data_IF_161341734935
#
_entry.id   IF_161341734935
#
_cell.length_a   1.000
_cell.length_b   1.000
_cell.length_c   1.000
_cell.angle_alpha   90.00
_cell.angle_beta   90.00
_cell.angle_gamma   90.00
#
_symmetry.space_group_name_H-M   'P 1'
#
loop_
_entity.id
_entity.type
_entity.pdbx_description
1 polymer ?
#
# COMPACT_ATOMS: atom_id res chain seq x y z
N UNK A 1 19.23 -58.89 17.66
CA UNK A 1 18.87 -58.12 16.52
C UNK A 1 17.58 -56.86 17.17
N UNK A 2 17.78 -56.30 18.02
CA UNK A 2 16.69 -54.87 18.31
C UNK A 2 16.29 -54.25 17.19
N UNK A 3 15.22 -54.68 16.88
CA UNK A 3 14.42 -53.55 15.89
C UNK A 3 13.90 -52.34 16.51
N UNK A 4 14.83 -51.32 16.20
CA UNK A 4 14.61 -50.26 16.44
C UNK A 4 13.24 -49.94 15.25
N UNK A 5 11.95 -49.17 16.57
CA UNK A 5 10.96 -48.90 15.90
C UNK A 5 11.21 -47.54 15.44
N UNK A 6 10.73 -46.70 14.23
CA UNK A 6 11.04 -45.41 14.03
C UNK A 6 10.40 -44.71 14.90
N UNK A 7 10.38 -43.94 15.60
CA UNK A 7 9.77 -42.46 16.28
C UNK A 7 8.90 -42.04 15.38
N UNK A 8 7.69 -42.03 15.42
CA UNK A 8 7.01 -41.28 15.03
C UNK A 8 7.30 -39.83 14.86
N UNK A 9 7.38 -39.31 13.43
CA UNK A 9 7.68 -37.81 13.30
C UNK A 9 6.26 -37.00 13.17
N UNK A 10 6.92 -36.10 14.13
CA UNK A 10 5.76 -35.65 14.87
C UNK A 10 5.31 -33.97 13.39
N UNK A 11 4.43 -33.51 13.60
CA UNK A 11 3.78 -32.77 12.52
C UNK A 11 4.46 -31.68 12.06
N UNK A 12 5.51 -30.94 13.14
CA UNK A 12 6.74 -29.60 12.92
C UNK A 12 8.05 -30.22 12.31
N UNK A 13 7.95 -31.73 12.50
CA UNK A 13 9.36 -32.26 11.92
C UNK A 13 8.97 -32.83 10.76
N UNK A 14 7.70 -33.07 10.21
CA UNK A 14 7.33 -33.01 8.72
C UNK A 14 7.11 -31.50 8.34
N UNK A 15 6.60 -30.75 8.94
CA UNK A 15 6.81 -29.54 8.28
C UNK A 15 8.23 -28.89 7.74
N UNK A 16 8.93 -29.56 8.90
CA UNK A 16 10.35 -28.91 8.61
C UNK A 16 11.32 -29.50 7.39
N UNK A 17 10.99 -31.11 7.72
CA UNK A 17 11.33 -31.87 6.65
C UNK A 17 10.92 -31.30 5.26
N UNK A 18 9.42 -30.95 4.89
CA UNK A 18 9.05 -30.95 3.63
C UNK A 18 9.37 -29.58 3.44
N UNK A 19 9.29 -28.89 4.35
CA UNK A 19 9.77 -27.07 3.65
C UNK A 19 10.79 -26.75 3.09
N UNK A 20 11.78 -27.14 2.63
CA UNK A 20 12.80 -26.97 2.01
C UNK A 20 12.51 -25.97 0.40
N UNK A 21 11.36 -25.79 -0.04
CA UNK A 21 10.93 -24.64 -0.91
C UNK A 21 10.22 -23.92 -0.70
N UNK A 22 9.54 -24.11 0.63
CA UNK A 22 8.40 -23.43 1.56
C UNK A 22 8.80 -22.10 2.93
N UNK A 23 10.57 -22.60 2.56
CA UNK A 23 10.99 -22.44 3.37
C UNK A 23 11.20 -20.38 3.74
N UNK A 24 10.58 -19.35 3.10
CA UNK A 24 10.21 -18.63 3.18
C UNK A 24 9.26 -18.28 3.86
N UNK A 25 8.18 -18.50 3.93
CA UNK A 25 6.35 -18.39 3.85
C UNK A 25 6.91 -19.49 5.88
N UNK A 26 7.71 -20.72 5.83
CA UNK A 26 7.74 -21.61 6.90
C UNK A 26 8.99 -19.95 8.07
N UNK A 27 9.11 -19.26 7.53
CA UNK A 27 10.07 -18.06 8.35
C UNK A 27 8.94 -16.86 8.72
N UNK A 28 8.19 -16.23 7.75
CA UNK A 28 7.07 -15.39 8.28
C UNK A 28 6.51 -16.68 9.25
N UNK A 29 5.73 -17.84 9.69
CA UNK A 29 5.00 -18.28 10.52
C UNK A 29 5.88 -18.21 11.52
N UNK A 30 7.88 -18.52 11.69
CA UNK A 30 8.20 -18.80 13.20
C UNK A 30 8.35 -17.11 13.99
N UNK A 31 8.64 -16.48 12.71
CA UNK A 31 8.43 -14.90 13.52
C UNK A 31 6.77 -14.75 14.12
N UNK A 32 5.72 -15.29 13.89
CA UNK A 32 4.55 -15.43 14.25
C UNK A 32 4.50 -16.00 15.42
N UNK A 33 5.71 -17.18 15.76
CA UNK A 33 5.98 -17.92 16.77
C UNK A 33 5.70 -17.33 18.45
N UNK A 34 6.67 -16.29 18.74
CA UNK A 34 7.12 -15.21 19.64
C UNK A 34 6.20 -14.30 19.87
N UNK A 35 4.87 -13.94 18.95
CA UNK A 35 3.95 -13.37 19.15
C UNK A 35 2.57 -14.17 19.18
N UNK A 36 2.36 -15.11 19.51
CA UNK A 36 0.54 -15.58 19.02
C UNK A 36 0.71 -16.91 20.63
N UNK A 37 0.56 -16.24 21.65
CA UNK A 37 -0.62 -16.95 22.59
C UNK A 37 -1.90 -16.64 22.47
N UNK A 38 -2.11 -16.52 21.59
CA UNK A 38 -3.76 -16.23 20.94
C UNK A 38 -4.38 -17.17 21.79
N UNK A 39 -5.14 -17.15 22.68
CA UNK A 39 -6.57 -17.65 22.53
C UNK A 39 -7.19 -18.04 21.62
N UNK A 40 -7.84 -19.03 21.14
CA UNK A 40 -8.60 -20.05 19.83
C UNK A 40 -9.66 -18.90 20.05
N UNK A 41 -10.29 -17.89 18.82
CA UNK A 41 -11.36 -17.70 18.49
C UNK A 41 -12.31 -18.34 17.53
N UNK A 42 -13.70 -18.85 17.79
CA UNK A 42 -14.14 -19.94 16.99
C UNK A 42 -15.04 -19.10 16.02
N UNK A 43 -14.69 -19.49 14.77
CA UNK A 43 -15.69 -19.29 13.51
C UNK A 43 -15.27 -17.99 12.85
N UNK A 44 -15.24 -17.77 11.63
CA UNK A 44 -15.98 -16.99 10.65
C UNK A 44 -16.30 -15.51 11.34
N UNK A 45 -15.62 -14.31 11.16
CA UNK A 45 -15.44 -13.17 12.05
C UNK A 45 -16.95 -12.89 11.81
N UNK A 46 -17.23 -12.23 12.69
CA UNK A 46 -18.97 -12.04 13.27
C UNK A 46 -19.72 -11.13 12.61
N UNK A 47 -18.44 -9.99 11.74
CA UNK A 47 -18.83 -8.55 10.99
C UNK A 47 -18.96 -9.06 9.21
N UNK A 48 -19.21 -10.64 9.18
CA UNK A 48 -19.47 -11.53 7.79
C UNK A 48 -20.41 -11.32 7.61
N UNK A 49 -21.58 -10.49 8.29
CA UNK A 49 -23.20 -10.80 8.41
C UNK A 49 -23.10 -10.61 6.63
N UNK A 50 -24.28 -11.58 6.07
CA UNK A 50 -24.59 -11.27 5.03
C UNK A 50 -25.08 -10.36 4.21
N UNK A 51 -25.60 -9.35 5.29
CA UNK A 51 -25.88 -7.76 4.62
C UNK A 51 -25.15 -6.73 4.93
N UNK A 52 -23.85 -6.19 4.02
CA UNK A 52 -23.28 -5.03 4.31
C UNK A 52 -24.08 -3.79 4.94
N UNK A 53 -23.84 -3.23 5.95
CA UNK A 53 -24.71 -1.91 6.52
C UNK A 53 -24.62 -1.39 5.41
N UNK A 54 -24.16 -0.59 4.56
CA UNK A 54 -24.46 -0.14 3.14
C UNK A 54 -23.67 -1.12 1.65
N UNK A 55 -24.35 0.14 1.22
CA UNK A 55 -23.99 -1.20 -0.60
C UNK A 55 -22.57 -0.64 -0.85
N UNK A 56 -21.83 -1.95 -1.17
CA UNK A 56 -19.86 -1.19 -1.65
C UNK A 56 -20.32 -0.48 -2.86
N UNK A 57 -19.42 0.75 -3.02
CA UNK A 57 -19.10 1.11 -4.13
C UNK A 57 -17.70 0.64 -4.62
N UNK A 58 -17.22 -0.31 -3.87
CA UNK A 58 -16.34 -0.27 -4.83
C UNK A 58 -15.62 -1.93 -4.06
N UNK A 59 -14.56 -2.84 -4.81
CA UNK A 59 -14.48 -3.86 -4.95
C UNK A 59 -12.49 -3.90 -4.56
N UNK A 60 -11.70 -3.32 -5.02
CA UNK A 60 -10.69 -3.40 -4.98
C UNK A 60 -10.20 -1.71 -4.68
N UNK A 61 -9.14 -2.39 -4.61
CA UNK A 61 -8.01 -0.74 -3.86
C UNK A 61 -6.41 -0.91 -4.24
N UNK A 62 -5.71 -0.10 -4.81
CA UNK A 62 -4.80 0.14 -5.51
C UNK A 62 -4.11 1.50 -4.50
N UNK A 63 -3.13 1.25 -3.87
CA UNK A 63 -2.17 2.23 -3.36
C UNK A 63 -0.77 2.74 -3.69
N UNK A 64 -1.16 3.93 -4.34
CA UNK A 64 0.59 4.81 -4.85
C UNK A 64 0.63 5.11 -4.21
N UNK A 65 2.25 4.44 -3.36
CA UNK A 65 2.72 5.11 -2.33
C UNK A 65 4.11 5.95 -3.15
N UNK A 66 3.70 7.41 -2.68
CA UNK A 66 5.25 7.84 -3.03
C UNK A 66 6.30 8.37 -1.88
N UNK A 67 6.62 7.08 -1.47
CA UNK A 67 7.75 6.61 -0.26
C UNK A 67 8.47 8.09 0.39
N UNK A 68 8.92 9.09 1.58
CA UNK A 68 9.90 10.00 1.21
C UNK A 68 9.30 11.33 1.39
N UNK A 69 8.40 11.75 1.35
CA UNK A 69 7.27 12.73 1.92
C UNK A 69 7.14 13.57 -0.03
N UNK A 70 6.18 13.60 -0.73
CA UNK A 70 6.49 14.59 -1.86
C UNK A 70 5.01 15.47 -1.22
N UNK A 71 5.84 16.58 -1.73
CA UNK A 71 5.91 18.47 -1.79
C UNK A 71 4.66 18.64 -1.85
N UNK A 72 3.41 18.26 -1.57
CA UNK A 72 2.37 19.42 -1.80
C UNK A 72 1.97 20.95 -2.55
N UNK A 73 2.83 21.42 -1.57
CA UNK A 73 2.85 23.09 -2.29
C UNK A 73 3.76 23.04 -3.57
N UNK A 74 4.15 22.08 -3.85
CA UNK A 74 4.98 21.77 -5.41
C UNK A 74 4.27 21.19 -6.34
N UNK A 75 3.57 20.64 -5.84
CA UNK A 75 2.85 19.14 -6.81
C UNK A 75 1.51 19.31 -6.80
N UNK A 76 0.32 19.83 -5.45
CA UNK A 76 -1.06 19.89 -6.29
C UNK A 76 -1.73 21.32 -5.34
N UNK A 77 -0.92 21.89 -4.41
CA UNK A 77 -1.93 22.50 -3.40
C UNK A 77 -0.89 23.81 -4.00
N UNK A 78 -0.77 25.00 -4.53
CA UNK A 78 -0.10 26.10 -5.25
C UNK A 78 -0.59 27.23 -4.10
N UNK A 79 0.35 27.86 -3.35
CA UNK A 79 0.06 29.07 -2.88
C UNK A 79 0.80 30.03 -3.34
N UNK A 80 0.01 31.04 -3.43
CA UNK A 80 0.75 32.89 -4.04
C UNK A 80 1.16 33.10 -2.72
N UNK A 81 1.28 33.08 -1.50
CA UNK A 81 1.77 33.83 -0.50
C UNK A 81 3.11 33.46 -0.37
N UNK A 82 3.14 32.30 -0.50
CA UNK A 82 4.89 31.84 -0.96
C UNK A 82 5.98 32.65 -1.93
N UNK A 83 5.31 32.88 -2.86
CA UNK A 83 5.48 33.79 -3.96
C UNK A 83 6.09 35.30 -3.74
N UNK A 84 4.86 35.82 -2.64
CA UNK A 84 4.57 37.09 -2.81
C UNK A 84 6.04 37.10 -1.53
N UNK A 85 6.28 36.33 -0.82
CA UNK A 85 6.93 36.55 0.50
C UNK A 85 8.36 35.35 0.46
N UNK A 86 8.65 35.41 -0.43
CA UNK A 86 10.33 34.33 -1.02
C UNK A 86 11.07 35.20 -0.49
N UNK A 87 11.77 34.22 0.43
CA UNK A 87 12.99 34.63 0.82
C UNK A 87 12.86 34.84 2.26
N UNK A 88 12.08 35.86 2.41
CA UNK A 88 11.02 36.08 3.75
C UNK A 88 11.41 35.23 5.15
N UNK A 89 11.46 35.81 6.08
CA UNK A 89 10.83 34.56 7.49
C UNK A 89 9.93 34.01 7.48
N UNK A 90 9.41 33.08 7.96
CA UNK A 90 8.02 32.56 8.16
C UNK A 90 7.27 33.28 9.24
N UNK A 91 5.66 34.23 8.89
CA UNK A 91 5.13 34.54 9.89
C UNK A 91 5.01 34.03 10.70
N UNK A 92 4.96 34.44 12.36
CA UNK A 92 4.84 33.71 13.16
C UNK A 92 6.08 33.16 13.90
N UNK A 93 7.05 33.37 13.40
CA UNK A 93 8.55 32.57 14.15
C UNK A 93 9.02 31.03 13.63
N UNK A 94 9.75 30.29 14.88
CA UNK A 94 10.00 28.99 14.41
C UNK A 94 8.89 28.53 14.25
N UNK A 95 9.20 27.15 13.32
CA UNK A 95 7.61 26.39 13.12
C UNK A 95 7.87 25.14 14.57
N UNK A 96 9.14 25.42 15.06
CA UNK A 96 8.78 23.92 16.08
C UNK A 96 9.43 22.81 15.73
N UNK A 97 10.20 22.62 14.61
CA UNK A 97 10.66 21.84 14.12
C UNK A 97 12.09 20.68 14.36
N UNK A 98 12.75 19.79 14.11
CA UNK A 98 14.14 19.17 15.18
C UNK A 98 15.26 20.24 14.49
N UNK A 99 14.64 20.88 12.99
CA UNK A 99 15.69 21.71 11.96
C UNK A 99 14.88 23.12 12.11
N UNK A 100 16.29 24.22 12.27
CA UNK A 100 16.21 25.34 12.24
C UNK A 100 15.23 25.78 10.93
N UNK A 101 14.06 26.54 11.22
CA UNK A 101 13.05 26.94 10.27
C UNK A 101 14.16 27.80 9.46
N UNK A 102 14.18 27.94 8.22
CA UNK A 102 14.89 29.01 7.52
C UNK A 102 14.12 30.04 6.43
N UNK A 103 13.87 30.60 5.49
CA UNK A 103 12.59 31.47 5.09
C UNK A 103 12.17 30.86 4.14
N UNK A 104 10.54 31.42 3.81
CA UNK A 104 9.73 31.28 2.82
C UNK A 104 10.48 31.01 1.45
N UNK A 105 9.97 29.70 1.31
CA UNK A 105 10.28 29.54 -0.38
C UNK A 105 9.18 29.12 -1.08
N UNK A 106 9.24 29.92 -2.50
CA UNK A 106 8.43 29.86 -3.58
C UNK A 106 8.28 28.61 -4.09
N UNK A 107 6.94 27.95 -4.79
CA UNK A 107 7.41 26.38 -5.31
C UNK A 107 8.58 27.20 -6.80
N UNK A 108 9.31 26.44 -7.05
CA UNK A 108 9.85 26.25 -8.51
C UNK A 108 9.49 26.10 -9.66
N UNK A 109 8.21 25.05 -9.34
CA UNK A 109 7.78 25.11 -10.32
C UNK A 109 6.44 25.47 -10.83
N UNK A 110 5.84 25.33 -12.66
CA UNK A 110 4.45 26.38 -12.82
C UNK A 110 3.34 25.10 -12.67
N UNK A 111 2.37 25.99 -12.26
CA UNK A 111 0.90 25.25 -11.66
C UNK A 111 0.23 25.92 -12.79
N UNK A 112 -1.07 24.81 -13.72
CA UNK A 112 -1.79 24.52 -14.41
C UNK A 112 -3.14 24.58 -13.86
N UNK A 113 -4.42 24.51 -14.68
CA UNK A 113 -5.87 24.72 -14.16
C UNK A 113 -5.58 23.42 -15.45
N UNK A 114 -6.31 22.41 -14.87
CA UNK A 114 -7.06 21.33 -15.61
C UNK A 114 -8.36 20.64 -15.07
N UNK A 115 -8.89 20.26 -16.70
CA UNK A 115 -10.35 19.75 -16.81
C UNK A 115 -11.32 20.67 -16.69
N UNK A 116 -12.36 20.03 -16.20
CA UNK A 116 -13.59 21.37 -16.03
C UNK A 116 -13.43 21.95 -15.08
N UNK A 117 -12.74 21.00 -13.78
CA UNK A 117 -13.08 21.29 -12.27
C UNK A 117 -12.06 22.37 -12.31
N UNK A 118 -11.20 22.43 -12.79
CA UNK A 118 -10.21 23.71 -12.78
C UNK A 118 -8.90 23.26 -12.06
N UNK A 119 -8.83 22.09 -11.67
CA UNK A 119 -7.99 21.60 -10.31
C UNK A 119 -6.60 22.25 -11.02
N UNK A 120 -5.96 22.45 -10.03
CA UNK A 120 -4.48 22.92 -9.85
C UNK A 120 -3.42 21.64 -9.86
N UNK A 121 -2.48 21.50 -11.20
CA UNK A 121 -1.38 20.71 -10.66
C UNK A 121 -0.14 21.48 -11.47
N UNK A 122 0.47 21.28 -10.89
CA UNK A 122 2.21 21.65 -11.10
C UNK A 122 2.60 20.44 -12.45
N UNK A 123 3.67 21.34 -13.30
CA UNK A 123 4.22 21.26 -14.16
C UNK A 123 4.74 19.56 -14.01
N UNK A 124 4.70 18.97 -13.03
CA UNK A 124 5.54 17.81 -12.67
C UNK A 124 4.32 17.06 -12.58
N UNK A 125 3.26 17.29 -12.72
CA UNK A 125 2.04 16.47 -13.40
C UNK A 125 0.81 16.85 -14.22
N UNK A 126 1.52 16.57 -15.29
CA UNK A 126 1.16 17.09 -16.48
C UNK A 126 -0.20 16.17 -17.22
N UNK A 127 -0.05 14.95 -17.34
CA UNK A 127 0.04 13.66 -17.69
C UNK A 127 -1.56 13.24 -16.72
N UNK A 128 -1.12 13.44 -15.55
CA UNK A 128 -2.18 13.55 -14.46
C UNK A 128 -2.87 14.55 -14.66
N UNK A 129 -3.04 15.74 -14.41
CA UNK A 129 -4.00 16.27 -14.57
C UNK A 129 -4.70 16.91 -15.57
N UNK A 130 -4.45 15.59 -16.68
CA UNK A 130 -5.03 15.41 -17.97
C UNK A 130 -6.44 14.88 -17.54
N UNK A 131 -6.19 13.67 -16.21
CA UNK A 131 -7.15 13.18 -15.13
C UNK A 131 -7.71 13.98 -14.37
N UNK A 132 -7.89 15.34 -14.37
CA UNK A 132 -8.41 16.15 -13.19
C UNK A 132 -9.86 15.63 -12.89
N UNK A 133 -10.73 15.74 -13.66
CA UNK A 133 -12.13 15.72 -13.48
C UNK A 133 -12.33 14.34 -13.05
N UNK A 134 -11.55 13.08 -12.94
CA UNK A 134 -11.55 11.66 -12.18
C UNK A 134 -10.94 11.40 -10.81
N UNK A 135 -10.17 12.84 -9.97
CA UNK A 135 -9.41 12.71 -9.04
C UNK A 135 -10.14 13.66 -8.35
N UNK A 136 -10.27 12.95 -7.26
CA UNK A 136 -10.26 14.00 -5.57
C UNK A 136 -8.99 14.37 -5.12
N UNK A 137 -8.64 16.01 -4.77
CA UNK A 137 -7.81 16.19 -4.45
C UNK A 137 -7.89 16.56 -2.61
N UNK A 138 -7.41 15.96 -1.86
CA UNK A 138 -7.66 16.07 -0.33
C UNK A 138 -6.60 16.62 0.53
N UNK A 139 -6.69 18.26 0.37
CA UNK A 139 -5.72 19.22 0.89
C UNK A 139 -5.56 19.08 2.40
N UNK A 140 -6.08 18.68 2.90
CA UNK A 140 -6.25 18.71 4.63
C UNK A 140 -5.92 17.43 5.63
N UNK A 141 -5.19 16.56 4.66
CA UNK A 141 -4.35 15.39 5.12
C UNK A 141 -2.99 15.64 6.17
N UNK A 142 -3.15 15.52 7.58
CA UNK A 142 -2.51 15.68 8.55
C UNK A 142 -2.13 14.41 9.34
N UNK A 143 -0.84 14.35 10.08
CA UNK A 143 -0.25 13.09 10.68
C UNK A 143 0.49 14.36 12.26
N UNK A 144 0.35 13.38 13.25
CA UNK A 144 1.15 14.05 14.28
C UNK A 144 2.58 13.74 14.44
N UNK A 145 3.04 12.55 13.09
CA UNK A 145 4.23 11.94 13.13
C UNK A 145 5.48 12.66 11.65
N UNK A 146 6.48 13.52 12.11
CA UNK A 146 7.49 14.14 11.37
C UNK A 146 8.58 13.04 10.70
N UNK A 147 8.31 11.80 11.59
CA UNK A 147 9.47 10.89 11.22
C UNK A 147 9.36 10.26 10.24
N UNK A 148 10.00 9.63 9.13
CA UNK A 148 9.30 8.42 7.75
C UNK A 148 9.23 7.46 8.56
N UNK A 149 9.86 6.78 9.49
CA UNK A 149 9.85 5.04 9.91
C UNK A 149 8.50 5.21 10.54
N UNK A 150 8.37 5.75 11.78
CA UNK A 150 6.96 5.92 12.44
C UNK A 150 5.77 5.82 11.36
N UNK A 151 5.75 7.10 10.60
CA UNK A 151 4.97 7.65 9.73
C UNK A 151 4.47 6.82 8.31
N UNK A 152 5.35 6.51 7.55
CA UNK A 152 5.29 5.09 7.19
C UNK A 152 4.69 3.75 7.60
N UNK A 153 4.70 3.55 9.30
CA UNK A 153 4.26 2.58 9.89
C UNK A 153 2.52 2.94 9.90
N UNK A 154 2.42 4.19 10.37
CA UNK A 154 1.31 4.55 10.55
C UNK A 154 0.01 4.83 9.23
N UNK A 155 0.46 5.50 8.19
CA UNK A 155 0.14 5.50 7.06
C UNK A 155 -0.04 3.90 6.46
N UNK A 156 0.33 3.43 6.55
CA UNK A 156 0.45 1.80 6.28
C UNK A 156 -0.73 1.02 7.33
N UNK A 157 -0.79 1.01 8.75
CA UNK A 157 -1.47 0.32 9.76
C UNK A 157 -2.16 0.73 10.78
N UNK A 158 -2.52 2.30 10.58
CA UNK A 158 -3.11 2.82 11.18
C UNK A 158 -2.21 3.11 12.76
N UNK A 159 -0.93 2.62 12.87
CA UNK A 159 -0.75 3.07 14.22
C UNK A 159 0.93 3.69 14.20
N UNK A 160 1.72 3.62 14.98
CA UNK A 160 2.69 4.20 14.42
C UNK A 160 4.17 3.48 15.16
N UNK A 161 3.72 2.33 15.64
CA UNK A 161 4.53 0.71 15.89
C UNK A 161 4.24 -0.25 14.83
N UNK A 162 5.67 -0.62 15.02
CA UNK A 162 5.36 -2.04 14.45
C UNK A 162 4.64 -3.20 14.79
N UNK A 163 4.09 -4.09 14.17
CA UNK A 163 3.38 -5.28 15.06
C UNK A 163 1.79 -5.31 14.97
N UNK A 164 1.82 -4.28 14.08
CA UNK A 164 -0.15 -4.23 13.49
C UNK A 164 -0.19 -4.57 12.47
N UNK A 165 -1.46 -5.05 12.10
CA UNK A 165 -1.56 -5.29 10.60
C UNK A 165 -2.26 -4.40 9.49
N UNK A 166 -1.56 -4.18 8.68
CA UNK A 166 -1.44 -3.25 7.58
C UNK A 166 -3.14 -3.22 7.17
N UNK A 167 -3.18 -2.08 5.98
CA UNK A 167 -4.63 -2.10 5.51
C UNK A 167 -5.08 -2.98 4.61
N UNK A 168 -4.15 -3.64 3.67
CA UNK A 168 -4.19 -4.71 2.95
C UNK A 168 -4.84 -5.99 3.80
N UNK A 169 -3.78 -5.93 5.22
CA UNK A 169 -4.20 -7.96 5.30
C UNK A 169 -5.81 -7.56 6.15
N UNK A 170 -5.99 -6.00 6.60
CA UNK A 170 -7.50 -5.91 7.27
C UNK A 170 -8.44 -6.50 6.08
N UNK A 171 -8.36 -5.41 5.26
CA UNK A 171 -9.13 -5.75 4.07
C UNK A 171 -8.96 -7.28 3.47
N UNK A 172 -8.26 -7.86 3.30
CA UNK A 172 -8.29 -9.42 3.25
C UNK A 172 -9.07 -9.59 4.17
N UNK A 173 -8.79 -9.99 5.22
CA UNK A 173 -9.40 -10.12 6.58
C UNK A 173 -10.93 -10.02 6.52
N UNK A 174 -10.86 -9.12 6.15
CA UNK A 174 -12.51 -8.51 5.96
C UNK A 174 -13.60 -9.02 4.85
N UNK A 175 -13.21 -8.98 3.69
CA UNK A 175 -13.62 -9.17 2.49
C UNK A 175 -13.73 -10.53 1.62
N UNK A 176 -12.29 -11.05 2.39
CA UNK A 176 -11.77 -12.48 2.06
C UNK A 176 -11.06 -12.07 0.02
N UNK A 177 -10.44 -12.92 -0.46
CA UNK A 177 -10.42 -13.15 -1.94
C UNK A 177 -11.37 -13.06 -2.55
N UNK A 178 -11.54 -13.14 -3.98
CA UNK A 178 -12.41 -13.48 -5.20
C UNK A 178 -11.57 -14.25 -5.77
N UNK A 179 -10.52 -14.16 -6.17
CA UNK A 179 -9.96 -15.03 -6.39
C UNK A 179 -9.07 -16.09 -5.59
N UNK A 180 -8.80 -17.26 -5.80
CA UNK A 180 -8.26 -18.22 -5.24
C UNK A 180 -7.15 -18.93 -5.80
N UNK A 181 -7.04 -18.63 -6.70
CA UNK A 181 -5.47 -18.95 -7.15
C UNK A 181 -4.32 -17.84 -7.35
N UNK A 182 -4.32 -16.33 -6.58
CA UNK A 182 -3.96 -15.40 -6.53
C UNK A 182 -4.16 -14.89 -5.20
N UNK A 183 -3.44 -13.72 -4.81
CA UNK A 183 -3.04 -13.40 -2.96
C UNK A 183 -4.36 -12.64 -3.22
N UNK A 184 -4.83 -12.11 -2.20
CA UNK A 184 -5.52 -10.55 -1.82
C UNK A 184 -5.39 -9.59 -1.97
N UNK A 185 -4.12 -9.63 -1.90
CA UNK A 185 -2.83 -8.30 -1.35
C UNK A 185 -1.71 -8.53 -1.70
N UNK A 186 -0.97 -7.50 -2.61
CA UNK A 186 -0.34 -8.13 -3.51
C UNK A 186 0.77 -6.33 -3.53
N UNK A 187 2.05 -6.64 -2.96
CA UNK A 187 3.07 -5.62 -2.41
C UNK A 187 4.15 -5.28 -3.98
N UNK A 188 3.65 -4.07 -4.28
CA UNK A 188 4.98 -4.18 -5.91
C UNK A 188 5.96 -3.28 -5.35
N UNK A 189 7.01 -3.52 -5.32
CA UNK A 189 7.95 -2.05 -4.83
C UNK A 189 9.16 -2.89 -5.92
N UNK A 190 9.91 -1.61 -6.28
CA UNK A 190 11.29 -2.58 -7.16
C UNK A 190 12.63 -1.82 -6.40
N UNK A 191 13.15 -3.70 -6.39
CA UNK A 191 14.43 -3.57 -5.63
C UNK A 191 14.12 -4.01 -4.33
N UNK A 192 15.09 -3.71 -3.38
CA UNK A 192 14.71 -3.69 -1.79
C UNK A 192 13.65 -2.83 -1.59
N UNK A 193 12.94 -3.36 -0.25
CA UNK A 193 11.75 -2.58 0.26
C UNK A 193 12.37 -1.37 1.06
N UNK A 194 11.10 -0.72 1.03
CA UNK A 194 11.29 0.77 1.45
C UNK A 194 12.33 0.65 3.04
N UNK A 195 12.65 1.95 3.32
CA UNK A 195 13.01 2.13 4.54
C UNK A 195 12.85 1.22 6.08
N UNK A 196 11.48 0.97 6.00
CA UNK A 196 10.97 -0.56 7.02
C UNK A 196 10.80 -1.52 6.40
N UNK A 197 10.34 -1.45 5.70
CA UNK A 197 10.62 -3.42 4.82
C UNK A 197 8.97 -3.94 5.31
N UNK A 198 9.11 -5.11 5.09
CA UNK A 198 7.79 -5.96 5.81
C UNK A 198 6.95 -5.91 6.81
N UNK A 199 7.23 -4.48 7.60
CA UNK A 199 6.01 -4.13 8.51
C UNK A 199 5.40 -3.33 8.45
N UNK A 200 5.19 -2.63 6.84
CA UNK A 200 4.40 -1.93 6.30
C UNK A 200 2.96 -2.64 5.62
N UNK A 201 3.06 -4.16 5.34
CA UNK A 201 2.75 -5.05 4.61
C UNK A 201 2.39 -6.32 5.42
N UNK A 202 2.65 -6.45 6.59
CA UNK A 202 2.43 -7.48 7.18
C UNK A 202 0.88 -7.66 7.70
N UNK A 203 0.98 -9.02 8.08
CA UNK A 203 -0.45 -9.24 8.60
C UNK A 203 0.05 -9.11 10.32
N UNK A 204 0.26 -8.58 10.91
CA UNK A 204 0.63 -8.86 12.42
C UNK A 204 0.06 -9.65 13.15
N UNK A 205 -0.80 -9.35 14.43
CA UNK A 205 -1.65 -10.59 14.41
C UNK A 205 -2.90 -11.24 13.76
N UNK A 206 -3.06 -10.68 12.63
CA UNK A 206 -4.01 -11.67 12.16
C UNK A 206 -3.52 -12.76 11.40
N UNK A 207 -4.46 -13.81 10.52
CA UNK A 207 -3.55 -14.71 10.44
C UNK A 207 -2.31 -15.03 9.08
N UNK A 208 -1.70 -15.67 8.80
CA UNK A 208 -0.80 -15.35 8.39
C UNK A 208 -1.29 -15.07 6.75
N UNK A 209 -2.11 -15.92 6.14
CA UNK A 209 -3.27 -15.81 4.74
C UNK A 209 -3.64 -14.65 4.37
N UNK A 210 -3.73 -13.00 5.44
CA UNK A 210 -3.38 -11.60 4.96
C UNK A 210 -2.31 -11.16 4.81
N UNK A 211 -0.69 -11.75 5.17
CA UNK A 211 0.32 -11.54 4.64
C UNK A 211 0.15 -10.87 3.22
N UNK A 212 0.71 -9.86 2.81
CA UNK A 212 0.93 -9.64 1.49
C UNK A 212 2.10 -10.37 0.96
N UNK A 213 1.75 -10.78 -0.32
CA UNK A 213 2.59 -11.22 -1.44
C UNK A 213 3.70 -9.95 -1.77
N UNK A 214 4.97 -9.72 -1.88
CA UNK A 214 5.76 -9.10 -1.94
C UNK A 214 5.72 -9.24 -3.43
N UNK A 215 6.35 -8.67 -4.38
CA UNK A 215 6.72 -8.61 -5.72
C UNK A 215 7.68 -7.31 -5.78
N UNK A 216 9.02 -8.10 -6.40
CA UNK A 216 10.39 -7.15 -6.76
C UNK A 216 10.65 -7.06 -8.11
N UNK A 217 9.98 -6.01 -8.38
CA UNK A 217 11.03 -5.89 -10.23
C UNK A 217 12.42 -5.67 -10.10
N UNK A 218 13.14 -6.55 -10.12
CA UNK A 218 15.11 -5.98 -9.91
C UNK A 218 14.88 -6.07 -11.67
N UNK A 219 13.91 -5.52 -12.51
CA UNK A 219 15.05 -5.37 -14.13
C UNK A 219 16.09 -4.38 -13.48
N UNK A 220 16.96 -4.40 -14.05
CA UNK A 220 18.44 -3.86 -13.95
C UNK A 220 19.10 -3.65 -15.48
N UNK A 221 19.41 -2.38 -15.81
CA UNK A 221 20.07 -2.70 -16.99
C UNK A 221 20.93 -3.99 -17.56
N UNK A 222 20.42 -4.84 -18.33
CA UNK A 222 21.18 -5.82 -18.81
C UNK A 222 20.97 -6.79 -18.01
N UNK A 223 19.60 -6.84 -17.36
CA UNK A 223 19.25 -8.11 -16.89
C UNK A 223 17.62 -8.20 -17.83
N UNK A 224 17.31 -9.05 -18.41
CA UNK A 224 16.35 -9.86 -19.09
C UNK A 224 15.32 -9.98 -17.97
N UNK A 225 14.01 -9.08 -18.09
CA UNK A 225 12.66 -9.50 -16.97
C UNK A 225 12.19 -10.82 -17.80
N UNK A 226 12.34 -11.95 -16.25
CA UNK A 226 11.80 -12.86 -15.89
C UNK A 226 10.80 -13.02 -14.93
N UNK A 227 9.03 -13.26 -14.99
CA UNK A 227 8.02 -12.98 -14.76
C UNK A 227 8.08 -14.26 -13.49
N UNK A 228 8.77 -14.78 -13.77
CA UNK A 228 8.91 -16.69 -12.75
C UNK A 228 10.04 -16.26 -11.61
N UNK A 229 10.52 -14.99 -12.08
CA UNK A 229 11.67 -14.51 -10.37
C UNK A 229 10.98 -13.14 -9.96
N UNK A 230 10.07 -12.98 -10.08
CA UNK A 230 9.19 -11.80 -9.62
C UNK A 230 9.24 -11.68 -8.46
N UNK A 231 8.67 -12.84 -7.64
CA UNK A 231 7.66 -13.66 -6.35
C UNK A 231 9.27 -14.63 -6.18
N UNK A 232 9.66 -14.42 -4.75
CA UNK A 232 10.85 -15.32 -4.54
C UNK A 232 10.14 -16.65 -3.72
N UNK A 233 10.59 -17.71 -4.22
CA UNK A 233 10.67 -19.31 -3.90
C UNK A 233 9.26 -19.55 -4.29
N UNK A 234 8.03 -18.93 -5.43
CA UNK A 234 7.69 -19.32 -5.43
C UNK A 234 7.34 -20.69 -6.77
N UNK A 235 8.36 -20.59 -7.29
CA UNK A 235 9.22 -21.91 -8.45
C UNK A 235 9.89 -22.80 -6.99
N UNK A 236 9.86 -24.01 -7.36
CA UNK A 236 10.56 -25.12 -6.50
C UNK A 236 11.15 -25.79 -7.27
N UNK A 237 12.48 -25.81 -7.57
CA UNK A 237 12.88 -26.43 -8.50
C UNK A 237 13.46 -27.81 -8.07
N UNK A 238 13.15 -28.37 -7.05
CA UNK A 238 13.31 -29.53 -6.63
C UNK A 238 12.20 -30.86 -6.74
N UNK A 239 11.09 -30.35 -6.77
CA UNK A 239 9.76 -30.80 -7.17
C UNK A 239 9.20 -30.24 -8.07
N UNK A 240 8.41 -31.42 -9.47
CA UNK A 240 7.68 -30.63 -9.91
C UNK A 240 6.31 -30.63 -9.67
N UNK A 241 5.01 -29.98 -10.29
CA UNK A 241 4.12 -29.56 -9.64
C UNK A 241 3.05 -30.71 -9.17
N UNK A 242 3.44 -31.61 -9.56
CA UNK A 242 2.86 -32.78 -9.29
C UNK A 242 3.09 -33.67 -8.12
N UNK A 243 4.41 -33.70 -7.55
CA UNK A 243 5.05 -33.76 -6.27
C UNK A 243 4.62 -32.91 -5.56
N UNK A 244 4.67 -31.41 -5.67
CA UNK A 244 4.09 -30.16 -4.79
C UNK A 244 2.57 -30.76 -4.33
N UNK A 245 1.79 -31.11 -5.42
CA UNK A 245 0.09 -31.26 -5.30
C UNK A 245 0.10 -32.65 -4.19
N UNK A 246 0.92 -33.37 -4.49
CA UNK A 246 1.09 -34.87 -3.31
C UNK A 246 1.60 -34.47 -1.69
N UNK A 247 2.31 -33.79 -1.78
CA UNK A 247 2.33 -32.78 -0.65
C UNK A 247 1.81 -32.22 0.45
N UNK A 248 0.43 -31.78 -0.48
CA UNK A 248 -0.07 -30.80 0.05
C UNK A 248 -1.09 -31.24 0.60
N UNK A 249 -1.39 -32.27 -0.37
CA UNK A 249 -2.41 -33.09 0.06
C UNK A 249 -2.43 -34.72 1.00
N UNK A 250 -1.08 -34.38 1.47
CA UNK A 250 -0.40 -35.29 2.47
C UNK A 250 -0.67 -34.40 3.84
N UNK A 251 -0.07 -33.44 3.74
CA UNK A 251 -0.54 -32.58 5.08
C UNK A 251 -2.14 -32.37 5.09
N UNK A 252 -2.85 -32.19 4.46
CA UNK A 252 -4.14 -32.00 4.39
C UNK A 252 -4.85 -33.26 5.16
N UNK A 253 -4.34 -34.53 4.83
CA UNK A 253 -4.90 -35.87 4.98
C UNK A 253 -4.48 -35.87 6.27
N UNK A 254 -3.15 -35.77 7.15
CA UNK A 254 -2.86 -35.62 8.23
C UNK A 254 -3.47 -34.61 9.39
N UNK A 255 -3.97 -33.49 8.77
CA UNK A 255 -4.39 -32.57 9.94
C UNK A 255 -6.29 -33.09 9.97
N UNK A 256 -6.74 -33.57 8.88
CA UNK A 256 -7.47 -34.29 8.65
C UNK A 256 -8.11 -35.39 10.22
N UNK A 257 -6.78 -36.30 9.78
CA UNK A 257 -6.66 -37.76 11.05
C UNK A 257 -6.85 -36.94 12.37
N UNK A 258 -5.95 -35.38 12.84
CA UNK A 258 -5.77 -35.23 14.04
C UNK A 258 -6.82 -34.29 14.60
N UNK A 259 -7.97 -33.89 13.30
CA UNK A 259 -8.71 -33.08 14.09
C UNK A 259 -9.48 -33.78 15.28
N UNK A 260 -8.94 -32.84 16.28
CA UNK A 260 -9.44 -32.57 17.73
C UNK A 260 -10.68 -31.89 17.86
N UNK A 261 -11.38 -31.48 18.74
CA UNK A 261 -12.62 -30.18 18.40
C UNK A 261 -11.72 -29.07 18.67
N UNK A 262 -10.66 -29.12 19.13
CA UNK A 262 -9.62 -27.85 19.48
C UNK A 262 -8.71 -27.36 18.05
N UNK A 263 -9.42 -27.53 16.45
CA UNK A 263 -8.46 -27.60 15.77
C UNK A 263 -7.62 -26.20 15.25
N UNK A 264 -6.20 -26.57 15.06
CA UNK A 264 -5.12 -25.36 14.98
C UNK A 264 -5.30 -24.18 13.92
N UNK A 265 -6.29 -23.18 14.10
CA UNK A 265 -6.38 -22.19 13.15
C UNK A 265 -5.17 -21.76 12.55
N UNK A 266 -4.28 -21.99 13.03
CA UNK A 266 -2.61 -21.78 12.71
C UNK A 266 -1.67 -22.73 11.60
N UNK A 267 -2.41 -23.97 11.36
CA UNK A 267 -1.95 -24.84 11.22
C UNK A 267 -2.82 -24.45 9.52
N UNK A 268 -4.33 -24.22 9.88
CA UNK A 268 -5.06 -24.34 7.99
C UNK A 268 -4.76 -22.93 7.99
N UNK A 269 -4.17 -21.93 8.29
CA UNK A 269 -4.00 -20.56 8.06
C UNK A 269 -2.48 -21.01 6.96
N UNK A 270 -1.70 -22.47 7.15
CA UNK A 270 -0.38 -22.36 7.00
C UNK A 270 -0.69 -23.07 5.66
N UNK A 271 -1.84 -24.21 5.83
CA UNK A 271 -2.37 -25.26 4.37
C UNK A 271 -2.95 -24.35 3.55
N UNK A 272 -3.86 -23.20 3.93
CA UNK A 272 -4.53 -22.27 2.65
C UNK A 272 -3.03 -21.64 2.39
N UNK A 273 -1.73 -20.93 3.04
CA UNK A 273 -0.85 -20.60 2.15
C UNK A 273 -0.28 -20.77 1.36
N UNK A 274 -0.03 -22.44 1.78
CA UNK A 274 0.80 -23.72 1.20
C UNK A 274 0.21 -23.77 -0.69
N UNK A 275 -1.65 -23.66 -0.34
CA UNK A 275 -2.31 -24.07 -1.82
C UNK A 275 -2.19 -22.78 -2.64
N UNK A 276 -2.17 -21.49 -2.09
CA UNK A 276 -2.02 -20.03 -2.56
C UNK A 276 -0.79 -19.75 -3.50
N UNK A 277 0.30 -20.35 -2.80
CA UNK A 277 1.67 -20.52 -3.07
C UNK A 277 1.63 -21.69 -4.56
N UNK A 278 1.36 -22.65 -4.31
CA UNK A 278 0.52 -23.66 -5.11
C UNK A 278 0.25 -23.58 -6.67
N UNK A 279 -0.97 -22.84 -6.37
CA UNK A 279 -1.82 -21.91 -8.03
C UNK A 279 -1.22 -20.75 -8.60
N UNK A 280 -0.47 -20.19 -7.61
CA UNK A 280 0.37 -18.93 -8.05
C UNK A 280 1.72 -19.81 -8.72
N UNK A 281 2.12 -20.60 -8.92
CA UNK A 281 3.03 -21.18 -9.74
C UNK A 281 2.38 -20.97 -11.40
N UNK A 282 1.28 -21.14 -11.39
CA UNK A 282 0.71 -21.48 -12.86
C UNK A 282 -0.08 -19.73 -13.49
N UNK A 283 -0.44 -19.07 -12.23
CA UNK A 283 -1.08 -17.97 -12.72
C UNK A 283 -0.35 -16.92 -12.88
N UNK A 284 0.16 -16.46 -11.84
CA UNK A 284 1.45 -15.87 -11.36
C UNK A 284 2.03 -15.16 -12.85
N UNK A 285 3.21 -15.99 -13.24
CA UNK A 285 3.85 -15.54 -14.64
C UNK A 285 2.79 -15.10 -15.50
N UNK A 286 1.35 -15.25 -15.94
CA UNK A 286 0.27 -15.05 -16.79
C UNK A 286 0.33 -13.45 -16.40
N UNK A 287 0.28 -13.10 -15.29
CA UNK A 287 -0.46 -11.65 -14.48
C UNK A 287 0.85 -10.78 -14.83
N UNK A 288 1.91 -11.08 -14.28
CA UNK A 288 3.22 -10.27 -14.25
C UNK A 288 3.95 -10.57 -15.79
N UNK A 289 3.39 -10.69 -16.38
CA UNK A 289 4.54 -10.76 -17.99
C UNK A 289 3.31 -9.46 -18.31
N UNK A 290 3.97 -8.42 -18.37
CA UNK A 290 3.11 -6.97 -19.02
C UNK A 290 3.55 -6.84 -20.34
N UNK A 291 4.83 -7.69 -21.12
CA UNK A 291 5.26 -8.00 -22.80
C UNK A 291 3.91 -8.25 -23.54
N UNK A 292 2.84 -9.21 -22.42
CA UNK A 292 1.49 -9.63 -22.90
C UNK A 292 0.83 -8.81 -23.70
N UNK A 293 1.10 -7.30 -23.10
CA UNK A 293 -0.19 -5.93 -23.48
C UNK A 293 0.12 -5.45 -24.79
N UNK A 294 -0.94 -5.09 -25.12
CA UNK A 294 -1.00 -4.71 -26.44
C UNK A 294 0.33 -3.52 -26.88
N UNK A 295 0.74 -3.51 -27.72
CA UNK A 295 1.82 -1.81 -28.01
C UNK A 295 1.25 -0.88 -27.50
N UNK A 296 0.21 -0.70 -27.85
CA UNK A 296 -0.69 0.63 -27.45
C UNK A 296 -0.30 0.68 -25.82
N UNK A 297 -0.91 -0.40 -25.41
CA UNK A 297 -0.78 0.02 -23.56
C UNK A 297 0.22 0.06 -23.17
N UNK A 298 1.73 -0.72 -23.76
CA UNK A 298 2.94 -0.41 -23.58
C UNK A 298 3.17 1.17 -23.56
N UNK A 299 3.01 1.39 -24.62
CA UNK A 299 3.14 2.89 -24.59
C UNK A 299 2.38 4.16 -24.04
N UNK A 300 1.34 3.50 -23.54
CA UNK A 300 0.50 5.09 -22.72
C UNK A 300 0.82 4.67 -20.90
N UNK A 301 1.40 3.89 -20.83
CA UNK A 301 1.96 3.25 -19.50
C UNK A 301 3.63 3.91 -19.16
N UNK A 302 4.03 3.64 -20.67
CA UNK A 302 5.49 4.19 -21.03
C UNK A 302 6.37 3.08 -20.31
N UNK A 303 8.07 3.73 -19.85
CA UNK A 303 8.68 2.44 -19.53
C UNK A 303 9.37 3.26 -18.09
N UNK A 304 9.80 1.90 -17.48
CA UNK A 304 10.24 1.84 -15.60
C UNK A 304 9.44 0.87 -14.93
N UNK A 305 10.03 0.88 -14.03
CA UNK A 305 9.66 0.18 -12.70
C UNK A 305 8.10 0.35 -12.49
N UNK A 306 7.82 1.69 -11.85
CA UNK A 306 6.45 2.57 -12.17
C UNK A 306 5.64 2.17 -13.10
N UNK A 307 5.94 2.51 -13.97
CA UNK A 307 4.86 2.14 -15.81
C UNK A 307 4.82 0.52 -15.60
N UNK A 308 5.69 -0.70 -15.27
CA UNK A 308 5.11 -1.59 -14.68
C UNK A 308 4.39 -2.05 -13.85
N UNK A 309 4.58 -1.60 -12.51
CA UNK A 309 4.26 -1.60 -11.15
C UNK A 309 2.80 -1.28 -11.40
N UNK A 310 2.32 -0.15 -12.19
CA UNK A 310 0.78 0.51 -12.33
C UNK A 310 0.36 -0.46 -13.77
N UNK A 311 0.74 -1.04 -14.52
CA UNK A 311 0.08 -1.72 -15.12
C UNK A 311 -0.07 -3.12 -14.63
N UNK A 312 0.51 -3.72 -13.84
CA UNK A 312 0.91 -5.24 -13.23
C UNK A 312 -0.52 -4.97 -12.10
N UNK A 313 -0.72 -3.90 -11.41
CA UNK A 313 -1.87 -3.14 -10.67
C UNK A 313 -2.95 -3.84 -11.16
N UNK A 314 -3.23 -2.70 -12.45
CA UNK A 314 -4.23 -3.37 -13.06
C UNK A 314 -4.51 -4.66 -13.41
N UNK A 315 -4.03 -5.23 -14.02
CA UNK A 315 -4.16 -6.92 -14.51
C UNK A 315 -4.53 -7.66 -13.38
N UNK A 316 -3.90 -7.30 -12.09
CA UNK A 316 -4.16 -7.91 -10.56
C UNK A 316 -5.62 -7.63 -10.53
N UNK A 317 -6.07 -6.49 -10.40
CA UNK A 317 -7.02 -6.30 -10.24
C UNK A 317 -8.16 -6.69 -10.58
N UNK A 318 -8.15 -6.99 -12.36
CA UNK A 318 -9.10 -7.59 -13.40
C UNK A 318 -8.78 -9.41 -13.13
N UNK A 319 -8.26 -9.73 -12.55
CA UNK A 319 -8.03 -11.23 -12.04
C UNK A 319 -8.55 -11.04 -10.66
N UNK A 320 -8.92 -9.95 -9.90
CA UNK A 320 -9.97 -9.99 -8.67
C UNK A 320 -9.06 -10.25 -7.50
N UNK A 321 -7.86 -9.46 -7.53
CA UNK A 321 -7.33 -9.22 -6.53
C UNK A 321 -7.41 -8.03 -5.71
N UNK A 322 -7.71 -8.22 -4.27
CA UNK A 322 -8.47 -7.13 -3.45
C UNK A 322 -7.65 -5.88 -3.42
N UNK A 323 -6.38 -5.71 -3.32
CA UNK A 323 -5.61 -5.21 -3.19
C UNK A 323 -4.06 -5.15 -3.53
N UNK A 324 -3.84 -4.21 -4.37
CA UNK A 324 -2.29 -3.89 -5.12
C UNK A 324 -1.39 -2.54 -4.14
N UNK A 325 -0.51 -2.48 -3.79
CA UNK A 325 0.35 -1.60 -3.26
C UNK A 325 1.22 -1.65 -4.35
N UNK A 326 1.30 -0.25 -4.66
CA UNK A 326 2.69 0.56 -5.60
C UNK A 326 3.58 1.37 -5.21
N UNK A 327 4.75 0.87 -4.68
CA UNK A 327 5.62 1.68 -4.37
C UNK A 327 6.42 2.55 -5.33
N UNK A 328 6.71 3.42 -5.28
CA UNK A 328 7.29 4.36 -6.51
C UNK A 328 8.84 3.55 -6.33
N UNK A 329 9.55 3.43 -5.50
CA UNK A 329 11.05 3.01 -5.61
C UNK A 329 11.33 2.35 -4.09
N UNK A 330 12.60 2.06 -3.59
CA UNK A 330 13.22 1.47 -2.49
C UNK A 330 13.57 2.87 -1.81
N UNK A 331 13.83 2.77 -0.63
CA UNK A 331 14.27 3.84 0.29
C UNK A 331 13.32 5.01 0.81
N UNK A 332 13.80 6.69 0.23
CA UNK A 332 12.42 7.85 0.84
C UNK A 332 13.11 8.46 -0.69
N UNK A 333 13.04 8.04 -1.59
CA UNK A 333 13.17 8.92 -2.57
C UNK A 333 12.35 9.85 -2.81
N UNK A 334 11.05 10.73 -2.48
CA UNK A 334 10.50 11.89 -2.21
C UNK A 334 11.07 12.62 -1.29
N UNK A 335 12.37 11.79 -0.59
CA UNK A 335 12.87 13.25 0.80
C UNK A 335 14.15 13.64 0.42
N UNK A 336 13.33 15.16 0.10
CA UNK A 336 14.26 16.28 -0.56
C UNK A 336 14.72 17.36 0.07
N UNK A 337 15.41 16.91 1.33
CA UNK A 337 15.70 18.11 2.37
C UNK A 337 16.87 19.14 1.35
N UNK A 338 18.08 18.57 0.47
CA UNK A 338 18.51 19.38 -0.27
C UNK A 338 18.35 19.93 -1.23
N UNK A 339 17.45 19.31 -2.04
CA UNK A 339 17.22 19.99 -3.32
C UNK A 339 15.37 19.62 -3.89
N UNK A 340 14.80 20.59 -3.89
CA UNK A 340 13.27 20.25 -4.03
C UNK A 340 13.10 19.45 -5.59
N UNK A 341 13.75 20.23 -6.80
CA UNK A 341 14.10 19.63 -8.18
C UNK A 341 14.40 18.34 -8.13
N UNK A 342 14.48 17.41 -6.84
CA UNK A 342 14.21 16.16 -6.98
C UNK A 342 12.75 15.63 -7.12
N UNK A 343 12.41 16.51 -7.12
CA UNK A 343 10.59 15.84 -7.52
C UNK A 343 10.74 15.64 -9.16
N UNK A 344 11.55 16.51 -9.80
CA UNK A 344 11.04 16.79 -11.45
C UNK A 344 11.40 15.54 -11.57
N UNK A 345 12.61 14.51 -11.27
CA UNK A 345 13.09 13.12 -11.66
C UNK A 345 11.93 12.12 -11.09
N UNK A 346 11.83 12.23 -10.26
CA UNK A 346 10.45 11.39 -10.02
C UNK A 346 9.20 11.55 -10.15
N UNK A 347 8.60 12.56 -10.24
CA UNK A 347 7.49 12.52 -11.34
C UNK A 347 7.64 12.54 -12.60
N UNK A 348 8.89 12.80 -13.33
CA UNK A 348 9.04 11.89 -14.73
C UNK A 348 8.72 10.85 -14.80
N UNK A 349 8.52 9.57 -13.65
CA UNK A 349 8.75 8.60 -13.72
C UNK A 349 7.13 7.90 -13.33
N UNK A 350 7.11 9.04 -12.70
CA UNK A 350 5.44 8.54 -12.31
C UNK A 350 4.06 9.42 -12.91
N UNK A 351 4.48 10.33 -13.00
CA UNK A 351 2.78 11.16 -14.12
C UNK A 351 2.51 10.26 -14.96
N UNK A 352 3.02 9.82 -15.82
CA UNK A 352 2.52 9.00 -16.96
C UNK A 352 1.98 7.54 -16.86
N UNK A 353 2.89 7.26 -15.92
CA UNK A 353 2.24 5.76 -15.57
C UNK A 353 1.21 5.85 -14.95
N UNK A 354 0.55 7.24 -13.84
CA UNK A 354 -0.54 6.86 -12.91
C UNK A 354 -1.60 7.90 -13.47
N UNK A 355 -1.74 8.19 -14.45
CA UNK A 355 -2.64 8.83 -15.87
C UNK A 355 -2.73 7.57 -16.59
N UNK A 356 -2.07 6.88 -17.10
CA UNK A 356 -2.30 5.72 -17.86
C UNK A 356 -2.91 4.79 -16.96
N UNK A 357 -3.08 4.46 -15.59
CA UNK A 357 -3.51 3.28 -14.75
C UNK A 357 -5.14 4.23 -14.54
N UNK A 358 -5.45 5.30 -14.16
CA UNK A 358 -6.81 5.66 -14.53
C UNK A 358 -7.28 5.23 -15.76
N UNK A 359 -6.52 6.19 -16.78
CA UNK A 359 -7.14 5.63 -18.13
C UNK A 359 -7.86 4.49 -19.03
N UNK A 360 -6.79 3.41 -18.90
CA UNK A 360 -6.94 2.00 -18.45
C UNK A 360 -7.70 1.11 -17.64
N UNK A 361 -7.71 1.55 -16.29
CA UNK A 361 -9.09 0.66 -15.67
C UNK A 361 -10.63 1.65 -15.99
N UNK A 362 -10.69 2.51 -16.69
CA UNK A 362 -11.34 2.87 -17.29
C UNK A 362 -11.84 1.95 -18.18
N UNK A 363 -10.92 2.38 -19.25
CA UNK A 363 -11.34 1.11 -20.68
C UNK A 363 -11.15 -0.39 -19.93
N UNK A 364 -10.86 -0.95 -19.36
CA UNK A 364 -11.17 -2.11 -19.33
C UNK A 364 -12.47 -2.14 -17.87
N UNK A 365 -13.52 -1.55 -17.89
CA UNK A 365 -14.24 -0.88 -16.89
C UNK A 365 -14.35 -1.52 -15.60
N UNK A 366 -13.24 -1.29 -14.72
CA UNK A 366 -12.50 -1.59 -13.39
C UNK A 366 -12.53 -0.19 -12.53
N UNK A 367 -12.71 1.02 -13.63
CA UNK A 367 -12.39 2.34 -12.60
C UNK A 367 -13.26 2.51 -11.18
N UNK A 368 -14.87 2.20 -12.02
CA UNK A 368 -16.07 2.49 -10.90
C UNK A 368 -15.70 1.49 -9.86
N UNK A 369 -15.52 0.55 -10.02
CA UNK A 369 -15.16 -0.76 -9.10
C UNK A 369 -13.89 -0.60 -7.59
N UNK A 370 -12.69 0.19 -8.43
CA UNK A 370 -11.38 -0.21 -7.84
C UNK A 370 -10.95 1.47 -7.70
N UNK A 371 -11.39 1.45 -6.15
CA UNK A 371 -10.23 2.87 -5.29
C UNK A 371 -8.88 2.85 -5.69
N UNK A 372 -8.34 4.13 -6.33
CA UNK A 372 -7.17 4.48 -6.17
C UNK A 372 -6.84 5.65 -5.24
N UNK A 373 -5.69 4.93 -4.56
CA UNK A 373 -5.59 6.13 -3.57
C UNK A 373 -3.64 6.25 -3.95
N UNK A 374 -3.42 8.03 -4.04
CA UNK A 374 -1.75 8.26 -3.85
C UNK A 374 -1.68 9.21 -3.01
N UNK A 375 -0.17 9.29 -2.44
CA UNK A 375 0.10 10.09 -0.97
C UNK A 375 1.27 9.43 -0.98
N UNK A 376 1.63 10.48 -0.30
CA UNK A 376 3.34 9.62 0.87
C UNK A 376 2.67 9.70 2.66
N UNK A 377 3.76 9.61 3.56
CA UNK A 377 4.02 9.36 4.87
C UNK A 377 3.01 10.97 5.30
N UNK A 378 3.53 12.00 4.88
CA UNK A 378 3.73 13.15 5.14
C UNK A 378 3.76 13.97 3.90
N UNK A 379 3.86 15.88 3.71
CA UNK A 379 4.39 16.61 3.18
C UNK A 379 6.18 17.24 3.40
N UNK A 380 5.88 18.24 2.89
CA UNK A 380 7.13 19.11 2.63
C UNK A 380 6.74 20.41 3.53
N UNK A 381 7.50 21.23 4.19
CA UNK A 381 7.73 22.54 4.54
C UNK A 381 7.36 23.48 4.03
N UNK A 382 6.73 24.95 3.75
CA UNK A 382 6.92 25.75 2.85
C UNK A 382 8.20 27.15 3.37
N UNK A 383 9.27 26.57 4.11
CA UNK A 383 10.32 27.07 3.97
C UNK A 383 11.53 25.99 3.48
N UNK A 384 12.72 26.67 3.33
CA UNK A 384 13.83 26.35 3.29
C UNK A 384 14.39 25.19 4.29
N UNK A 385 15.27 23.87 4.54
CA UNK A 385 15.55 23.62 5.00
C UNK A 385 17.23 23.99 5.52
N UNK A 386 17.12 24.68 6.66
CA UNK A 386 18.54 25.24 7.17
C UNK A 386 19.74 24.01 7.78
N UNK A 387 21.08 23.74 7.44
CA UNK A 387 21.82 23.13 8.13
C UNK A 387 22.24 21.51 7.63
N UNK A 388 21.84 21.44 6.53
CA UNK A 388 21.79 20.45 5.68
C UNK A 388 23.05 20.13 4.78
N UNK A 389 23.95 19.45 4.16
CA UNK A 389 24.82 19.35 3.52
C UNK A 389 24.35 19.95 1.86
N UNK A 390 24.17 20.55 1.72
CA UNK A 390 23.43 20.73 0.19
C UNK A 390 23.10 22.60 0.26
N UNK A 391 22.56 22.49 -1.33
CA UNK A 391 21.99 24.06 -1.79
C UNK A 391 20.88 24.23 -1.02
N UNK A 392 20.45 25.21 -0.59
CA UNK A 392 19.59 25.84 0.43
C UNK A 392 18.13 25.77 -0.20
N UNK A 393 17.64 24.91 -1.03
CA UNK A 393 16.75 24.74 -1.98
C UNK A 393 15.92 23.49 -1.65
N UNK A 394 15.76 22.63 -0.11
CA UNK A 394 14.98 21.38 -0.30
C UNK A 394 13.96 22.37 1.24
N UNK A 395 13.63 20.83 1.38
CA UNK A 395 12.58 21.33 2.13
C UNK A 395 12.15 20.43 3.42
N UNK A 396 12.04 20.27 4.48
CA UNK A 396 11.75 19.42 5.53
C UNK A 396 10.45 18.78 5.77
N UNK A 397 10.66 17.67 6.70
CA UNK A 397 8.92 17.43 6.50
C UNK A 397 7.90 17.87 7.28
N UNK A 398 6.61 18.04 6.90
CA UNK A 398 5.53 18.43 6.86
C UNK A 398 4.43 17.72 7.32
N UNK A 399 4.38 17.02 8.68
CA UNK A 399 3.31 16.33 8.89
C UNK A 399 2.13 16.44 9.42
N UNK A 400 1.65 17.93 9.59
CA UNK A 400 0.35 19.14 9.70
C UNK A 400 -0.08 19.58 8.56
N UNK A 401 -0.09 19.02 7.29
CA UNK A 401 -0.74 19.40 6.28
C UNK A 401 -0.05 19.16 4.94
N UNK A 402 -0.99 18.34 4.82
CA UNK A 402 -0.48 17.54 2.91
C UNK A 402 -1.62 17.03 2.65
N UNK A 403 -0.96 16.89 0.71
CA UNK A 403 -2.45 16.41 -0.35
C UNK A 403 -1.93 14.97 -0.73
N UNK A 404 -2.88 14.06 -0.32
CA UNK A 404 -3.21 13.00 -1.06
C UNK A 404 -4.17 13.14 -2.19
N UNK A 405 -4.55 12.21 -3.11
CA UNK A 405 -5.75 12.16 -4.26
C UNK A 405 -6.29 10.92 -4.16
N UNK A 406 -7.66 10.57 -4.72
CA UNK A 406 -8.56 9.67 -4.56
C UNK A 406 -8.91 9.27 -5.85
N UNK A 407 -9.15 8.35 -6.73
CA UNK A 407 -9.81 8.09 -7.56
C UNK A 407 -10.72 7.03 -7.89
N UNK A 408 -11.86 6.78 -8.62
CA UNK A 408 -12.77 5.81 -8.93
C UNK A 408 -13.47 5.43 -7.45
N UNK A 409 -14.03 4.05 -7.84
CA UNK A 409 -14.44 3.18 -6.28
C UNK A 409 -15.41 4.23 -6.05
N UNK A 410 -16.41 5.00 -6.10
CA UNK A 410 -17.32 5.86 -5.77
C UNK A 410 -16.84 6.89 -4.83
N UNK A 411 -15.39 7.18 -5.66
CA UNK A 411 -14.98 8.20 -4.85
C UNK A 411 -15.38 9.80 -6.04
N UNK A 412 -16.12 11.05 -5.45
CA UNK A 412 -16.39 11.85 -6.40
C UNK A 412 -15.32 12.85 -6.98
N UNK A 413 -14.82 12.56 -8.37
CA UNK A 413 -13.61 13.18 -9.42
C UNK A 413 -14.62 14.48 -9.57
N UNK A 414 -13.17 15.12 -9.82
CA UNK A 414 -13.30 16.59 -10.03
C UNK A 414 -13.42 17.66 -8.88
N UNK A 415 -13.17 16.96 -7.89
CA UNK A 415 -13.10 17.43 -6.51
C UNK A 415 -11.93 17.69 -5.17
N UNK A 416 -12.10 19.12 -4.92
CA UNK A 416 -11.08 19.86 -3.65
C UNK A 416 -11.61 19.42 -2.85
N UNK A 417 -10.96 18.74 -1.11
CA UNK A 417 -11.27 18.84 -0.16
C UNK A 417 -10.89 19.44 0.64
N UNK A 418 -10.66 20.13 1.65
CA UNK A 418 -10.17 20.48 2.98
C UNK A 418 -9.26 22.15 1.99
N UNK A 419 -8.51 22.57 2.90
CA UNK A 419 -7.30 22.96 2.34
C UNK A 419 -6.56 23.29 3.71
N UNK A 420 -4.92 23.52 3.60
CA UNK A 420 -4.10 24.13 4.27
C UNK A 420 -4.54 25.72 4.44
N UNK A 421 -2.97 26.58 5.85
CA UNK A 421 -3.39 27.64 5.47
C UNK A 421 -2.03 28.55 4.02
N UNK A 422 -2.44 29.88 4.34
CA UNK A 422 -1.73 30.68 3.02
C UNK A 422 -0.51 30.07 2.45
N UNK A 423 0.25 29.41 3.39
CA UNK A 423 1.25 29.18 3.25
C UNK A 423 1.78 27.53 3.08
N UNK A 424 0.96 26.59 3.36
CA UNK A 424 0.63 25.43 3.15
C UNK A 424 1.70 24.63 4.13
N UNK A 425 1.65 25.47 5.51
CA UNK A 425 2.31 24.99 6.97
C UNK A 425 1.16 23.87 7.33
N UNK A 426 -0.15 24.61 7.33
CA UNK A 426 -0.79 23.73 8.42
C UNK A 426 -2.46 23.84 7.98
N UNK A 427 -3.05 22.62 8.39
CA UNK A 427 -4.78 22.46 7.98
C UNK A 427 -5.10 23.70 8.36
N UNK A 428 -6.58 24.26 7.37
CA UNK A 428 -6.88 25.31 7.70
C UNK A 428 -8.44 25.39 7.45
N UNK A 429 -9.18 24.03 6.56
CA UNK A 429 -9.84 23.66 6.67
C UNK A 429 -10.36 22.25 6.52
N UNK A 430 -11.35 22.01 7.21
CA UNK A 430 -11.77 20.30 6.83
C UNK A 430 -10.62 19.45 7.50
N UNK A 431 -10.56 19.27 8.43
CA UNK A 431 -8.81 18.34 8.84
C UNK A 431 -9.28 17.09 8.53
N UNK A 432 -8.26 16.35 7.99
CA UNK A 432 -8.23 14.66 7.81
C UNK A 432 -7.29 14.22 8.43
N UNK A 433 -7.64 13.58 9.06
CA UNK A 433 -6.68 12.35 9.24
C UNK A 433 -6.03 11.63 8.82
N UNK A 434 -5.30 10.37 9.15
CA UNK A 434 -4.74 9.67 8.17
C UNK A 434 -5.89 8.35 8.51
N UNK A 435 -6.22 8.24 9.53
CA UNK A 435 -7.33 7.51 9.70
C UNK A 435 -8.46 7.76 9.30
N UNK A 436 -9.13 8.78 8.93
CA UNK A 436 -9.95 9.18 8.12
C UNK A 436 -9.88 8.79 6.62
N UNK A 437 -8.79 8.80 5.95
CA UNK A 437 -8.49 8.16 4.90
C UNK A 437 -8.81 6.73 5.09
N UNK A 438 -8.01 6.02 6.10
CA UNK A 438 -8.92 4.33 6.25
C UNK A 438 -10.02 4.40 6.66
N UNK A 439 -11.04 5.02 7.24
CA UNK A 439 -12.38 4.50 7.26
C UNK A 439 -12.63 5.13 5.90
N UNK A 440 -12.89 5.98 5.55
CA UNK A 440 -13.35 6.56 4.61
C UNK A 440 -13.08 5.17 2.86
N UNK A 441 -12.20 4.14 3.26
CA UNK A 441 -11.63 3.25 1.96
C UNK A 441 -12.54 2.02 2.23
N UNK A 442 -12.43 2.00 3.63
CA UNK A 442 -13.07 0.73 4.39
C UNK A 442 -14.74 0.85 4.17
N UNK A 443 -15.46 2.37 4.23
CA UNK A 443 -16.78 2.20 4.34
C UNK A 443 -16.98 2.13 2.49
N UNK A 444 -16.23 2.64 1.35
CA UNK A 444 -16.15 2.39 0.25
C UNK A 444 -16.34 0.64 0.02
N UNK A 445 -16.24 0.28 0.73
CA UNK A 445 -15.72 -1.17 -0.02
C UNK A 445 -16.66 -1.98 1.32
N UNK A 446 -17.77 -0.84 1.79
CA UNK A 446 -18.72 -1.43 2.19
C UNK A 446 -18.77 -2.41 3.81
N UNK A 447 -17.59 -1.83 4.89
CA UNK A 447 -17.17 -2.44 5.62
C UNK A 447 -17.28 -0.77 6.60
N UNK A 448 -18.44 -1.54 7.81
CA UNK A 448 -17.78 -0.49 9.10
C UNK A 448 -16.61 -0.72 9.69
N UNK A 449 -15.96 0.18 9.69
CA UNK A 449 -14.56 0.22 10.27
C UNK A 449 -14.43 0.04 11.66
N UNK A 450 -15.79 0.60 12.16
CA UNK A 450 -15.89 0.44 13.60
C UNK A 450 -16.38 -1.05 14.70
N UNK A 451 -16.68 -1.87 13.19
CA UNK A 451 -17.19 -3.12 13.40
C UNK A 451 -16.13 -4.27 12.93
N UNK A 452 -14.86 -4.10 12.31
CA UNK A 452 -13.95 -4.71 11.44
C UNK A 452 -13.05 -4.80 12.94
N UNK A 453 -12.78 -5.62 13.97
CA UNK A 453 -12.16 -5.80 14.68
C UNK A 453 -11.65 -7.42 15.30
N UNK A 454 -10.67 -7.14 15.64
CA UNK A 454 -9.65 -8.98 15.73
C UNK A 454 -9.04 -8.54 17.29
N UNK A 455 -9.62 -9.48 17.95
CA UNK A 455 -9.46 -9.79 19.52
C UNK A 455 -7.92 -10.41 19.08
N UNK A 456 -6.94 -9.43 19.98
CA UNK A 456 -6.02 -9.66 20.39
C UNK A 456 -5.33 -9.61 21.76
N UNK A 457 -5.06 -10.58 22.68
CA UNK A 457 -4.26 -10.12 23.80
C UNK A 457 -5.32 -9.28 24.83
N UNK A 458 -6.47 -9.95 24.76
CA UNK A 458 -7.41 -9.54 25.68
C UNK A 458 -8.29 -7.85 25.11
N UNK A 459 -7.70 -7.41 24.13
CA UNK A 459 -8.14 -6.07 23.41
C UNK A 459 -9.13 -6.62 21.95
N UNK A 460 -9.97 -5.73 21.59
CA UNK A 460 -10.32 -5.87 20.41
C UNK A 460 -9.79 -4.88 19.27
N UNK A 461 -9.12 -4.58 18.56
CA UNK A 461 -7.94 -4.20 17.54
C UNK A 461 -8.76 -3.79 15.75
N UNK A 462 -8.86 -2.62 15.65
CA UNK A 462 -9.61 -2.26 14.40
C UNK A 462 -8.07 -1.44 13.71
N UNK A 463 -7.90 -1.46 12.28
CA UNK A 463 -7.43 -0.23 11.38
C UNK A 463 -7.39 0.96 11.78
N UNK A 464 -8.57 1.58 12.26
CA UNK A 464 -8.77 2.82 12.39
C UNK A 464 -8.01 3.20 13.92
N UNK A 465 -7.51 2.02 14.47
CA UNK A 465 -7.40 2.33 16.45
C UNK A 465 -9.20 2.51 17.05
N UNK A 466 -8.93 3.86 17.48
CA UNK A 466 -10.33 4.80 18.29
C UNK A 466 -10.77 5.76 17.62
N UNK A 467 -10.18 5.93 16.56
CA UNK A 467 -10.14 6.74 15.52
C UNK A 467 -11.02 6.71 14.54
N UNK A 468 -10.77 7.59 13.33
CA UNK A 468 -11.13 7.60 11.87
C UNK A 468 -12.85 7.96 12.01
N UNK A 469 -12.78 9.07 10.94
CA UNK A 469 -14.36 9.36 10.42
C UNK A 469 -14.62 9.52 8.92
N UNK A 470 -15.80 8.63 8.55
CA UNK A 470 -16.04 8.70 7.10
C UNK A 470 -16.23 10.33 6.39
N UNK A 471 -14.98 10.39 4.92
CA UNK A 471 -15.47 11.58 4.43
C UNK A 471 -16.43 11.58 3.81
N UNK A 472 -17.51 11.53 3.74
CA UNK A 472 -18.88 11.42 3.62
C UNK A 472 -19.23 12.74 2.01
N UNK A 473 -18.22 14.02 1.79
CA UNK A 473 -18.25 15.07 1.13
C UNK A 473 -17.60 13.99 0.01
N UNK A 474 -16.94 13.63 -0.51
CA UNK A 474 -15.80 13.14 -1.26
C UNK A 474 -16.28 11.38 -1.68
N UNK A 475 -17.63 11.61 -1.18
CA UNK A 475 -18.11 9.79 -2.39
C UNK A 475 -19.29 10.54 -2.55
N UNK A 476 -19.19 9.85 -4.06
CA UNK A 476 -19.89 10.26 -5.13
C UNK A 476 -21.46 9.51 -5.01
#
# INVERSE_FOLDING_TARGET
MSCIKPKPIDRRDALKKIGGGFAFMSFAAMMGEQIAKAESTPDSPVWMNKDPKFKPKAKHVIFLFMNGGVSSIDSFDPKPMLTKYNGMPMPGGDLGHERKTGSLMKSPFEFKKYGKSGMDFSELWSNLGECADDICQVRSVFTEIPNHEPALIMMNTGANVAGRPSMGAWLTYGLGTVNKDLPGFVVLCPNVPTTVGPPLWSSGFLPAIHQATYVSDQVRPGVDFDPYKLIPNVHNDKFDLTAQRREIDLVKRLDELEMTPDSNPQLEATIGSMETAYRMQTEAPEVFDVRKESAATLKMYGEGSTARGCLTAARLIEKGVRMVQVYYASGDPWDAHTDILLHRKNAKDSDQPFAALIKDLKARGLFDETIIVAGSEFGRTPVVEVGGAGSHTGRDHNPHGFTMWLAGGGIKGGTIYGATDDFGWKVADKPVHVHDIHATILYLLGIDHTKLTFRNSGRDFRLTDVSGTVIHDIIA
#
